data_IF_877740938047
#
_entry.id   IF_877740938047
#
_cell.length_a   1.000
_cell.length_b   1.000
_cell.length_c   1.000
_cell.angle_alpha   90.00
_cell.angle_beta   90.00
_cell.angle_gamma   90.00
#
_symmetry.space_group_name_H-M   'P 1'
#
loop_
_entity.id
_entity.type
_entity.pdbx_description
1 polymer ?
#
# COMPACT_ATOMS: atom_id res chain seq x y z
N UNK A 1 3.61 6.70 -11.17
CA UNK A 1 4.92 6.53 -11.19
C UNK A 1 6.12 7.75 -11.83
N UNK A 2 5.70 7.97 -13.62
CA UNK A 2 6.07 8.79 -14.48
C UNK A 2 7.29 9.91 -13.27
N UNK A 3 6.01 11.03 -13.41
CA UNK A 3 6.14 12.78 -12.35
C UNK A 3 7.22 12.19 -11.62
N UNK A 4 6.95 11.22 -10.70
CA UNK A 4 7.58 11.59 -9.26
C UNK A 4 8.86 10.66 -9.02
N UNK A 5 8.83 9.70 -10.32
CA UNK A 5 9.96 8.41 -9.93
C UNK A 5 11.11 8.78 -10.80
N UNK A 6 10.78 9.28 -12.14
CA UNK A 6 11.69 9.62 -13.32
C UNK A 6 11.71 11.05 -13.63
N UNK A 7 10.82 12.04 -13.38
CA UNK A 7 10.64 13.51 -13.96
C UNK A 7 11.37 14.24 -12.26
N UNK A 8 10.77 13.56 -11.11
CA UNK A 8 11.19 14.53 -10.07
C UNK A 8 12.82 14.33 -9.98
N UNK A 9 13.37 13.66 -9.53
CA UNK A 9 14.75 13.18 -9.61
C UNK A 9 15.73 13.89 -10.99
N UNK A 10 15.31 13.37 -11.79
CA UNK A 10 15.89 13.93 -13.22
C UNK A 10 16.04 15.58 -13.15
N UNK A 11 14.93 16.07 -13.17
CA UNK A 11 15.00 17.76 -12.84
C UNK A 11 15.49 18.30 -11.43
N UNK A 12 16.08 17.52 -10.18
CA UNK A 12 16.54 18.18 -9.42
C UNK A 12 17.98 17.50 -9.42
N UNK A 13 18.09 17.31 -10.93
CA UNK A 13 19.92 16.87 -10.83
C UNK A 13 20.55 15.20 -10.02
N UNK A 14 19.52 14.81 -9.69
CA UNK A 14 19.44 13.61 -9.14
C UNK A 14 19.84 12.02 -10.49
N UNK A 15 20.90 11.58 -10.11
CA UNK A 15 20.86 10.21 -10.33
C UNK A 15 19.72 9.42 -10.38
N UNK A 16 19.20 8.75 -11.44
CA UNK A 16 18.07 7.84 -10.94
C UNK A 16 18.79 5.90 -12.10
N UNK A 17 18.69 5.11 -10.84
CA UNK A 17 19.19 4.24 -11.62
C UNK A 17 18.04 3.07 -12.28
N UNK A 18 18.41 2.81 -13.34
CA UNK A 18 17.17 2.00 -14.47
C UNK A 18 17.62 0.63 -14.02
N UNK A 19 16.94 0.05 -13.76
CA UNK A 19 17.25 -1.47 -13.19
C UNK A 19 16.02 -2.32 -14.39
N UNK A 20 16.47 -3.07 -15.27
CA UNK A 20 15.78 -4.33 -15.78
C UNK A 20 16.10 -5.74 -14.87
N UNK A 21 14.89 -5.93 -14.75
CA UNK A 21 14.72 -7.42 -14.60
C UNK A 21 13.45 -7.57 -13.43
N UNK A 22 13.51 -8.51 -12.53
CA UNK A 22 13.25 -8.88 -11.40
C UNK A 22 13.62 -9.01 -9.85
N UNK A 23 13.19 -8.04 -9.11
CA UNK A 23 14.05 -7.93 -7.62
C UNK A 23 14.49 -9.47 -6.82
N UNK A 24 14.15 -10.69 -7.42
CA UNK A 24 15.03 -12.12 -7.13
C UNK A 24 15.36 -12.55 -7.76
N UNK A 25 16.37 -12.21 -8.84
CA UNK A 25 16.59 -12.71 -10.28
C UNK A 25 18.36 -11.99 -10.25
N UNK A 26 19.34 -13.04 -10.24
CA UNK A 26 19.37 -14.48 -10.08
C UNK A 26 19.11 -14.84 -8.69
N UNK A 27 19.11 -13.79 -7.90
CA UNK A 27 19.03 -14.31 -6.40
C UNK A 27 18.39 -13.13 -5.63
N UNK A 28 17.69 -13.05 -4.48
CA UNK A 28 16.65 -12.20 -3.96
C UNK A 28 17.68 -11.38 -2.97
N UNK A 29 19.50 -11.16 -3.32
CA UNK A 29 20.20 -10.22 -2.66
C UNK A 29 20.31 -9.01 -3.93
N UNK A 30 19.49 -9.40 -4.87
CA UNK A 30 20.04 -8.35 -6.47
C UNK A 30 20.16 -6.93 -5.92
N UNK A 31 18.83 -6.57 -5.26
CA UNK A 31 18.14 -5.05 -5.12
C UNK A 31 19.71 -4.46 -4.05
N UNK A 32 19.57 -5.38 -3.34
CA UNK A 32 20.47 -5.25 -2.60
C UNK A 32 22.58 -4.86 -2.62
N UNK A 33 22.45 -5.83 -3.65
CA UNK A 33 24.14 -5.57 -4.29
C UNK A 33 24.14 -4.33 -5.05
N UNK A 34 22.87 -3.96 -5.86
CA UNK A 34 22.63 -3.32 -6.38
C UNK A 34 22.91 -1.76 -5.47
N UNK A 35 22.20 -1.68 -4.85
CA UNK A 35 22.36 -0.81 -3.42
C UNK A 35 23.59 -0.37 -3.18
N UNK A 36 24.31 -1.62 -2.93
CA UNK A 36 26.07 -1.17 -2.40
C UNK A 36 26.83 -1.05 -3.77
N UNK A 37 26.85 -1.51 -4.79
CA UNK A 37 27.22 -1.54 -5.60
C UNK A 37 27.21 0.21 -6.62
N UNK A 38 26.43 0.75 -6.42
CA UNK A 38 26.24 1.70 -7.11
C UNK A 38 26.04 3.34 -6.05
N UNK A 39 25.93 2.83 -4.95
CA UNK A 39 26.11 3.54 -3.55
C UNK A 39 24.76 4.52 -3.64
N UNK A 40 23.99 3.94 -4.08
CA UNK A 40 22.00 4.28 -3.68
C UNK A 40 22.17 4.77 -2.29
N UNK A 41 21.69 5.93 -2.14
CA UNK A 41 21.04 7.09 -1.21
C UNK A 41 20.02 6.53 -0.58
N UNK A 42 18.77 6.49 -1.53
CA UNK A 42 16.99 6.22 -1.59
C UNK A 42 16.83 5.45 -2.25
N UNK A 43 16.21 4.16 -1.59
CA UNK A 43 15.79 3.05 -2.25
C UNK A 43 13.79 3.13 -2.29
N UNK A 44 13.47 3.12 -3.16
CA UNK A 44 12.07 3.13 -3.52
C UNK A 44 11.38 2.17 -4.24
N UNK A 45 10.71 1.70 -3.08
CA UNK A 45 9.91 0.40 -4.10
C UNK A 45 7.95 0.11 -3.33
N UNK A 46 7.84 -0.49 -3.99
CA UNK A 46 6.36 -1.14 -3.34
C UNK A 46 6.31 -2.12 -2.05
N UNK A 47 5.51 -2.52 -1.21
CA UNK A 47 5.15 -2.80 -0.29
C UNK A 47 4.84 -4.55 -0.74
N UNK A 48 4.65 -4.71 -1.94
CA UNK A 48 4.45 -5.94 -2.56
C UNK A 48 5.88 -6.77 -2.58
N UNK A 49 6.57 -5.77 -3.11
CA UNK A 49 8.03 -6.07 -3.21
C UNK A 49 8.93 -6.26 -2.25
N UNK A 50 8.88 -5.32 -1.23
CA UNK A 50 9.16 -5.66 0.38
C UNK A 50 8.94 -7.01 1.17
N UNK A 51 7.41 -7.14 0.98
CA UNK A 51 7.09 -8.48 1.65
C UNK A 51 7.49 -9.58 0.40
N UNK A 52 8.34 -9.82 -0.12
CA UNK A 52 8.63 -10.72 -1.57
C UNK A 52 10.03 -11.24 -1.11
N UNK A 53 10.54 -10.23 -0.95
CA UNK A 53 11.92 -9.83 -0.20
C UNK A 53 11.62 -10.42 1.30
N UNK A 54 11.26 -9.85 2.21
CA UNK A 54 11.35 -10.80 3.14
C UNK A 54 10.94 -11.79 3.53
N UNK A 55 10.06 -12.32 3.13
CA UNK A 55 9.49 -14.06 2.89
C UNK A 55 11.06 -14.80 2.00
N UNK A 56 11.95 -14.32 1.77
CA UNK A 56 13.38 -15.10 1.44
C UNK A 56 13.93 -14.99 2.88
N UNK A 57 13.71 -14.48 3.56
CA UNK A 57 14.60 -13.75 4.89
C UNK A 57 15.30 -13.03 5.17
N UNK A 58 16.59 -13.12 6.21
CA UNK A 58 17.50 -11.89 6.17
C UNK A 58 18.65 -12.11 5.65
N UNK A 59 18.89 -12.83 4.78
CA UNK A 59 20.45 -13.83 4.75
C UNK A 59 20.63 -13.15 3.32
N UNK A 60 20.05 -12.74 2.43
CA UNK A 60 20.19 -11.58 1.11
C UNK A 60 21.06 -11.05 1.59
N UNK A 61 19.79 -9.72 2.47
CA UNK A 61 20.40 -8.74 2.98
C UNK A 61 21.42 -8.61 3.21
N UNK A 62 21.77 -9.56 4.14
CA UNK A 62 23.29 -9.35 5.22
C UNK A 62 24.51 -9.66 3.93
N UNK A 63 24.35 -10.25 3.16
CA UNK A 63 25.32 -10.75 1.95
C UNK A 63 25.96 -9.07 1.59
N UNK A 64 25.62 -7.74 1.98
CA UNK A 64 26.05 -6.55 1.62
C UNK A 64 25.75 -5.80 2.68
N UNK A 65 26.50 -4.50 2.71
CA UNK A 65 26.68 -3.59 3.65
C UNK A 65 25.29 -2.39 3.44
N UNK A 66 25.47 -2.04 2.36
CA UNK A 66 24.37 -0.59 2.25
C UNK A 66 24.59 0.33 2.96
N UNK A 67 26.43 0.75 3.22
CA UNK A 67 26.59 1.71 3.93
C UNK A 67 26.03 2.97 3.35
N UNK A 68 25.45 3.08 2.03
CA UNK A 68 25.28 4.90 1.54
C UNK A 68 23.73 4.85 1.99
N UNK A 69 23.18 3.78 1.97
CA UNK A 69 21.55 3.84 2.20
C UNK A 69 21.20 4.63 3.09
N UNK A 70 20.31 5.97 3.22
CA UNK A 70 19.79 7.11 4.12
C UNK A 70 18.07 6.97 4.51
N UNK A 71 17.48 6.82 3.43
CA UNK A 71 16.15 6.83 2.78
C UNK A 71 15.53 5.49 2.19
N UNK A 72 14.33 4.70 2.98
CA UNK A 72 13.93 3.90 2.21
C UNK A 72 12.19 3.95 1.88
N UNK A 73 12.31 4.11 1.06
CA UNK A 73 10.83 4.46 0.29
C UNK A 73 9.51 3.83 0.17
N UNK A 74 8.67 4.08 0.20
CA UNK A 74 7.18 2.92 -0.12
C UNK A 74 6.02 3.93 -1.10
N UNK A 75 5.34 3.02 -1.60
CA UNK A 75 4.70 3.31 -2.30
C UNK A 75 3.89 2.36 -3.22
N UNK A 76 2.40 2.82 -3.56
CA UNK A 76 1.54 2.05 -4.78
C UNK A 76 0.56 1.11 -4.06
N UNK A 77 0.45 0.89 -2.69
CA UNK A 77 -0.34 0.60 -1.85
C UNK A 77 0.01 0.51 -0.34
N UNK A 78 -0.92 0.25 0.92
CA UNK A 78 -0.85 0.40 2.15
C UNK A 78 0.01 -0.77 2.33
N UNK A 79 1.43 0.01 3.27
CA UNK A 79 2.43 -1.02 4.16
C UNK A 79 2.21 -1.42 5.53
N UNK A 80 1.72 -2.55 5.54
CA UNK A 80 1.66 -3.31 6.92
C UNK A 80 3.23 -3.04 7.98
N UNK A 81 2.70 -2.79 9.29
CA UNK A 81 3.22 -2.66 10.12
C UNK A 81 4.28 -3.73 10.24
N UNK A 82 4.55 -5.21 9.87
CA UNK A 82 5.32 -6.23 9.91
C UNK A 82 6.34 -5.47 8.65
N UNK A 83 6.11 -5.35 7.85
CA UNK A 83 7.03 -5.51 6.40
C UNK A 83 7.58 -4.22 6.80
N UNK A 84 6.82 -3.16 7.40
CA UNK A 84 7.83 -1.57 7.46
C UNK A 84 8.57 -1.95 8.25
N UNK A 85 8.55 -2.37 9.79
CA UNK A 85 9.31 -3.16 10.66
C UNK A 85 10.58 -3.85 10.29
N UNK A 86 10.75 -4.70 9.45
CA UNK A 86 11.53 -5.61 8.64
C UNK A 86 12.39 -4.37 7.93
N UNK A 87 11.80 -3.38 6.90
CA UNK A 87 12.24 -2.46 6.24
C UNK A 87 12.86 -1.77 6.88
N UNK A 88 13.06 -1.34 8.06
CA UNK A 88 13.57 -0.27 8.92
C UNK A 88 14.41 -1.20 9.38
N UNK A 89 14.74 -2.60 10.39
CA UNK A 89 15.36 -3.13 11.25
C UNK A 89 16.35 -3.93 10.22
N UNK A 90 16.14 -4.41 9.34
CA UNK A 90 16.66 -5.38 8.30
C UNK A 90 17.07 -4.52 6.83
N UNK A 91 17.14 -4.12 6.50
CA UNK A 91 17.26 -3.50 5.24
C UNK A 91 17.86 -2.12 5.50
N UNK A 92 17.20 -1.12 6.52
CA UNK A 92 17.54 0.22 6.85
C UNK A 92 18.81 0.10 7.55
N UNK A 93 18.80 -1.11 8.56
CA UNK A 93 20.08 -1.52 9.82
C UNK A 93 19.80 0.04 10.92
N UNK A 94 18.56 -0.35 10.94
CA UNK A 94 17.90 1.05 12.04
C UNK A 94 17.91 2.20 11.77
N UNK A 95 18.70 2.60 11.04
CA UNK A 95 19.10 3.99 10.16
C UNK A 95 18.96 4.64 9.36
N UNK A 96 17.65 4.14 9.04
CA UNK A 96 17.60 4.85 7.41
C UNK A 96 15.74 5.44 7.74
N UNK A 97 15.23 6.51 7.15
CA UNK A 97 14.47 7.04 7.75
C UNK A 97 13.29 6.24 6.65
N UNK A 98 12.19 5.56 7.00
CA UNK A 98 11.28 4.94 6.23
C UNK A 98 10.04 5.98 5.69
N UNK A 99 10.11 6.32 4.75
CA UNK A 99 9.01 7.56 3.84
C UNK A 99 8.00 6.70 3.08
N UNK A 100 6.95 6.35 3.71
CA UNK A 100 5.69 5.85 2.95
C UNK A 100 4.95 7.40 2.56
N UNK A 101 4.51 6.82 1.62
CA UNK A 101 4.00 7.76 0.58
C UNK A 101 2.66 7.81 -0.04
N UNK A 102 1.57 8.59 0.09
CA UNK A 102 0.59 8.61 -0.36
C UNK A 102 0.49 9.43 -1.81
N UNK A 103 -0.10 9.01 -3.05
CA UNK A 103 -0.25 9.79 -4.15
C UNK A 103 -0.75 8.96 -4.96
N UNK A 104 -1.66 9.43 -6.22
CA UNK A 104 -2.05 8.77 -7.13
C UNK A 104 -1.53 9.67 -8.44
N UNK A 105 -1.56 8.61 -9.71
CA UNK A 105 -1.16 9.27 -10.76
C UNK A 105 -1.72 10.73 -11.28
N UNK A 106 -3.10 10.96 -10.89
CA UNK A 106 -4.04 12.02 -10.64
C UNK A 106 -3.68 13.10 -10.02
N UNK A 107 -2.88 12.54 -8.75
CA UNK A 107 -2.37 13.96 -8.34
C UNK A 107 -1.28 14.50 -8.31
N UNK A 108 -0.06 13.74 -9.20
CA UNK A 108 1.16 14.26 -9.93
C UNK A 108 2.18 14.41 -9.24
N UNK A 109 1.70 14.56 -7.49
CA UNK A 109 2.91 14.50 -6.54
C UNK A 109 2.83 13.57 -5.42
N UNK A 110 3.29 14.01 -4.31
CA UNK A 110 3.44 13.07 -3.37
C UNK A 110 2.08 14.01 -2.43
N UNK A 111 1.00 13.50 -1.77
CA UNK A 111 0.31 14.66 -1.16
C UNK A 111 0.30 14.24 0.68
N UNK A 112 0.28 13.12 1.03
CA UNK A 112 0.56 12.32 2.22
C UNK A 112 2.01 11.42 2.29
N UNK A 113 3.01 12.06 3.17
CA UNK A 113 4.00 12.05 3.36
C UNK A 113 5.01 12.33 4.64
N UNK A 114 6.00 11.53 5.30
CA UNK A 114 6.89 12.34 6.17
C UNK A 114 8.01 13.04 5.42
N UNK A 115 8.38 13.94 6.11
CA UNK A 115 9.77 14.09 6.04
C UNK A 115 11.03 13.95 6.35
N UNK A 116 11.64 13.22 5.75
CA UNK A 116 13.47 12.36 6.00
C UNK A 116 14.43 13.18 7.05
N UNK A 117 14.39 13.01 8.40
CA UNK A 117 15.17 13.39 9.26
C UNK A 117 14.13 14.36 10.26
N UNK A 118 13.16 14.30 9.88
CA UNK A 118 11.97 15.52 10.17
C UNK A 118 10.68 15.28 11.02
N UNK A 119 9.99 14.18 10.34
CA UNK A 119 8.83 13.93 10.82
C UNK A 119 9.00 12.76 11.61
N UNK A 120 8.37 12.19 13.00
CA UNK A 120 8.09 11.04 13.81
C UNK A 120 7.28 10.38 13.12
N UNK A 121 8.14 8.95 12.56
CA UNK A 121 6.96 7.84 11.92
C UNK A 121 5.98 6.82 12.80
N UNK A 122 5.03 6.25 12.40
CA UNK A 122 4.39 5.71 13.04
C UNK A 122 4.53 3.87 11.43
N UNK A 123 4.80 2.96 11.82
CA UNK A 123 4.38 2.01 10.94
C UNK A 123 2.85 1.75 10.38
N UNK A 124 3.13 2.09 9.12
CA UNK A 124 2.10 1.65 8.10
C UNK A 124 1.77 3.03 7.54
N UNK A 125 1.70 4.13 8.45
CA UNK A 125 1.38 5.90 7.89
C UNK A 125 2.31 6.45 7.18
N UNK A 126 1.56 6.50 6.36
CA UNK A 126 1.89 7.86 5.29
C UNK A 126 1.53 9.24 6.02
N UNK A 127 1.71 9.51 7.45
CA UNK A 127 1.88 10.37 8.65
C UNK A 127 1.05 11.32 8.31
N UNK A 128 1.61 12.87 7.65
CA UNK A 128 1.33 14.18 7.59
C UNK A 128 0.80 14.52 6.35
N UNK A 129 0.02 15.51 5.95
CA UNK A 129 0.01 16.22 5.07
C UNK A 129 0.82 16.83 4.13
N UNK A 130 1.68 16.77 2.83
CA UNK A 130 2.41 18.00 2.46
C UNK A 130 1.88 18.77 2.27
N UNK A 131 3.41 20.18 2.13
CA UNK A 131 2.82 21.15 2.48
C UNK A 131 2.06 21.86 1.14
N UNK A 132 0.90 22.49 1.88
CA UNK A 132 -0.04 23.16 0.85
C UNK A 132 -1.18 22.25 0.47
N UNK A 133 -1.13 20.89 0.66
CA UNK A 133 -2.25 19.94 0.86
C UNK A 133 -3.00 20.03 2.21
N UNK A 134 -4.72 19.98 1.75
CA UNK A 134 -5.76 20.10 2.71
C UNK A 134 -6.31 18.72 3.17
N UNK A 135 -5.70 17.81 3.35
CA UNK A 135 -6.46 16.19 3.04
C UNK A 135 -7.62 16.52 4.14
N UNK A 136 -8.52 15.80 4.05
CA UNK A 136 -10.05 15.45 4.89
C UNK A 136 -10.32 14.26 4.95
N UNK A 137 -11.36 13.64 5.62
CA UNK A 137 -12.54 12.67 5.98
C UNK A 137 -13.99 12.93 6.08
N UNK A 138 -14.40 12.44 4.78
CA UNK A 138 -15.42 12.53 4.58
C UNK A 138 -16.29 11.14 5.22
N UNK A 139 -17.76 11.57 5.82
CA UNK A 139 -18.54 10.23 5.20
C UNK A 139 -19.21 10.13 4.46
N UNK A 140 -19.89 9.24 4.08
CA UNK A 140 -20.32 8.59 2.31
C UNK A 140 -21.77 9.65 1.93
N UNK A 141 -22.04 10.82 3.50
CA UNK A 141 -23.06 11.82 2.91
C UNK A 141 -22.22 12.74 2.88
N UNK A 142 -21.09 13.31 2.79
CA UNK A 142 -20.08 14.25 2.64
C UNK A 142 -20.14 15.57 3.80
N UNK A 143 -20.29 14.64 5.12
CA UNK A 143 -20.15 15.30 6.10
C UNK A 143 -18.80 14.79 6.26
N UNK A 144 -18.03 16.33 7.02
CA UNK A 144 -16.52 16.13 7.62
C UNK A 144 -16.28 15.42 8.92
N UNK A 145 -15.10 14.41 8.93
CA UNK A 145 -14.95 13.83 10.26
C UNK A 145 -14.63 14.80 10.92
N UNK A 146 -14.11 15.02 12.51
CA UNK A 146 -12.77 15.80 12.77
C UNK A 146 -12.43 14.71 13.79
N UNK A 147 -10.74 14.94 14.40
CA UNK A 147 -10.36 14.45 14.88
C UNK A 147 -10.14 12.69 14.83
N UNK A 148 -10.04 12.19 15.83
CA UNK A 148 -9.19 10.60 15.38
C UNK A 148 -10.85 9.81 14.45
N UNK A 149 -10.56 9.44 13.12
CA UNK A 149 -11.98 9.32 12.84
C UNK A 149 -11.50 8.14 11.58
N UNK A 150 -12.37 7.82 11.01
CA UNK A 150 -11.64 6.56 9.61
C UNK A 150 -13.28 7.20 8.78
N UNK A 151 -12.86 7.44 7.21
CA UNK A 151 -13.59 7.57 6.09
C UNK A 151 -13.20 8.02 4.93
N UNK A 152 -14.02 8.43 3.98
CA UNK A 152 -13.52 8.95 2.54
C UNK A 152 -12.35 9.73 2.48
N UNK A 153 -11.57 9.95 1.74
CA UNK A 153 -9.91 10.77 2.05
C UNK A 153 -10.22 11.60 1.14
N UNK A 154 -10.46 12.86 1.15
CA UNK A 154 -10.79 13.85 0.32
C UNK A 154 -9.65 14.92 -0.02
N UNK A 155 -9.51 15.89 -0.75
CA UNK A 155 -8.24 17.11 -0.71
C UNK A 155 -9.46 17.69 -0.99
N UNK A 156 -10.02 19.05 -0.06
CA UNK A 156 -10.33 19.81 0.16
C UNK A 156 -10.24 21.03 -0.76
N UNK A 157 -9.09 21.51 -1.35
CA UNK A 157 -8.78 22.16 -1.76
C UNK A 157 -7.50 21.48 -2.92
N UNK A 158 -7.68 22.81 -4.25
CA UNK A 158 -6.58 22.14 -5.57
C UNK A 158 -5.20 22.68 -5.02
N UNK A 159 -4.48 22.10 -5.86
CA UNK A 159 -2.73 21.95 -5.23
C UNK A 159 -2.21 22.25 -6.62
N UNK A 160 -1.00 22.33 -6.87
CA UNK A 160 -0.31 22.87 -8.21
C UNK A 160 -0.38 21.13 -9.38
N UNK A 161 0.15 20.71 -9.09
CA UNK A 161 0.01 18.77 -9.51
C UNK A 161 -1.09 18.28 -10.07
N UNK A 162 -2.57 18.95 -9.21
CA UNK A 162 -3.63 18.44 -9.82
C UNK A 162 -3.92 18.24 -11.21
N UNK A 163 -4.39 16.99 -11.51
CA UNK A 163 -4.98 16.89 -12.84
C UNK A 163 -6.17 17.63 -13.31
N UNK A 164 -5.37 18.41 -14.63
CA UNK A 164 -6.85 19.39 -15.20
C UNK A 164 -7.38 18.30 -16.18
N UNK A 165 -7.18 17.63 -17.02
CA UNK A 165 -8.58 16.46 -17.54
C UNK A 165 -7.70 15.28 -17.99
N UNK A 166 -8.69 14.57 -18.65
CA UNK A 166 -8.47 13.15 -19.01
C UNK A 166 -8.43 13.56 -20.72
N UNK A 167 -7.08 12.66 -20.91
CA UNK A 167 -6.80 13.10 -22.73
C UNK A 167 -8.53 12.66 -23.42
N UNK A 168 -8.55 13.64 -24.10
CA UNK A 168 -10.37 13.22 -25.11
C UNK A 168 -11.14 12.82 -24.15
N UNK A 169 -11.36 13.19 -22.95
CA UNK A 169 -12.45 12.98 -22.45
C UNK A 169 -12.48 13.81 -20.76
N UNK A 170 -12.83 15.02 -20.95
CA UNK A 170 -12.83 15.58 -19.60
C UNK A 170 -13.91 15.39 -18.83
N UNK A 171 -15.18 14.94 -19.38
CA UNK A 171 -16.48 14.18 -18.68
C UNK A 171 -16.07 13.48 -17.31
N UNK A 172 -15.05 12.48 -18.11
CA UNK A 172 -14.68 11.19 -17.18
C UNK A 172 -14.02 12.00 -16.18
N UNK A 173 -12.93 13.07 -16.04
CA UNK A 173 -12.27 13.73 -14.95
C UNK A 173 -13.17 13.60 -13.74
N UNK A 174 -14.28 14.92 -14.29
CA UNK A 174 -15.29 15.62 -13.54
C UNK A 174 -16.15 14.39 -12.98
N UNK A 175 -16.65 13.65 -13.64
CA UNK A 175 -17.19 11.84 -12.81
C UNK A 175 -16.74 11.29 -11.72
N UNK A 176 -15.66 11.40 -12.02
CA UNK A 176 -14.57 10.38 -11.29
C UNK A 176 -14.18 10.88 -10.03
N UNK A 177 -13.95 12.00 -10.19
CA UNK A 177 -12.88 12.57 -9.12
C UNK A 177 -13.48 14.14 -8.19
N UNK A 178 -15.14 14.42 -8.77
CA UNK A 178 -15.50 15.65 -8.59
C UNK A 178 -17.18 15.56 -8.12
N UNK A 179 -17.52 14.52 -8.83
CA UNK A 179 -19.34 14.22 -8.80
C UNK A 179 -19.83 13.62 -7.72
N UNK A 180 -18.81 13.07 -6.87
CA UNK A 180 -19.17 12.58 -5.32
C UNK A 180 -19.54 13.56 -4.37
N UNK A 181 -18.52 14.37 -4.65
CA UNK A 181 -18.57 15.38 -3.37
C UNK A 181 -18.25 16.71 -4.10
N UNK A 182 -19.14 17.65 -4.84
CA UNK A 182 -18.77 18.85 -5.17
C UNK A 182 -18.05 20.27 -5.27
N UNK A 183 -16.98 20.21 -5.74
CA UNK A 183 -15.99 20.97 -5.68
C UNK A 183 -14.41 20.51 -5.21
N UNK A 184 -14.87 19.35 -4.71
CA UNK A 184 -14.07 18.94 -3.38
C UNK A 184 -13.62 17.59 -4.29
N UNK A 185 -12.28 17.27 -4.42
CA UNK A 185 -11.39 16.12 -4.98
C UNK A 185 -11.35 14.67 -4.26
N UNK A 186 -12.53 13.97 -4.93
CA UNK A 186 -12.50 12.54 -4.31
C UNK A 186 -11.29 11.90 -4.70
N UNK A 187 -10.75 10.88 -3.88
CA UNK A 187 -9.75 10.55 -4.23
C UNK A 187 -10.00 8.77 -4.63
N UNK A 188 -11.26 8.28 -4.12
CA UNK A 188 -11.46 7.04 -4.08
C UNK A 188 -10.91 6.09 -2.99
N UNK A 189 -9.88 6.62 -2.13
CA UNK A 189 -9.41 6.13 -1.31
C UNK A 189 -9.89 6.08 0.31
N UNK A 190 -9.91 5.33 1.18
CA UNK A 190 -10.41 5.10 2.12
C UNK A 190 -9.11 5.93 3.45
N UNK A 191 -9.50 6.50 4.22
CA UNK A 191 -7.82 6.89 5.44
C UNK A 191 -9.11 6.69 6.76
N UNK A 192 -7.55 6.61 7.60
CA UNK A 192 -7.70 6.75 9.25
C UNK A 192 -6.69 7.82 9.26
N UNK A 193 -7.42 8.80 10.12
CA UNK A 193 -6.59 9.76 10.79
C UNK A 193 -6.52 9.31 12.55
N UNK A 194 -5.49 9.25 13.49
CA UNK A 194 -5.23 9.56 14.88
C UNK A 194 -5.28 10.05 14.66
N UNK A 195 -5.33 10.50 16.88
CA UNK A 195 -5.00 11.84 17.54
C UNK A 195 -4.39 12.78 17.24
N UNK A 196 -3.01 12.23 16.65
CA UNK A 196 -1.99 13.32 16.52
C UNK A 196 -2.03 13.69 14.90
N UNK A 197 -2.93 13.61 14.24
CA UNK A 197 -3.37 13.55 12.77
C UNK A 197 -2.81 12.65 11.78
N UNK A 198 -2.29 11.65 12.18
CA UNK A 198 -1.40 10.99 10.83
C UNK A 198 -2.59 9.87 10.35
N UNK A 199 -2.18 10.07 9.02
CA UNK A 199 -2.93 9.46 8.03
C UNK A 199 -2.64 8.02 7.73
N UNK A 200 -3.49 6.74 8.00
CA UNK A 200 -3.28 5.27 7.33
C UNK A 200 -4.05 5.62 5.91
N UNK A 201 -3.84 4.83 5.16
CA UNK A 201 -4.51 4.41 4.08
C UNK A 201 -4.97 3.63 4.04
N UNK A 202 -6.20 3.19 3.89
CA UNK A 202 -6.70 1.79 3.99
C UNK A 202 -7.98 0.70 2.79
N UNK A 203 -7.02 1.31 2.25
CA UNK A 203 -7.61 0.98 0.34
C UNK A 203 -8.36 1.46 -0.25
N UNK A 204 -8.47 1.40 -1.39
CA UNK A 204 -10.01 2.18 -2.49
C UNK A 204 -10.97 1.92 -1.57
N UNK A 205 -11.86 2.53 -1.62
CA UNK A 205 -13.12 2.38 -1.23
C UNK A 205 -14.31 1.39 -1.84
N UNK A 206 -14.07 1.28 -2.81
CA UNK A 206 -14.50 0.80 -4.26
C UNK A 206 -14.34 -1.12 -3.14
N UNK A 207 -13.04 -1.07 -2.85
CA UNK A 207 -12.46 -2.53 -2.31
C UNK A 207 -12.37 -2.25 -0.91
N UNK A 208 -13.51 -1.81 -0.35
CA UNK A 208 -13.55 -2.26 1.38
C UNK A 208 -14.83 -2.37 1.61
N UNK A 209 -14.54 -3.72 2.46
CA UNK A 209 -15.79 -4.23 2.35
C UNK A 209 -16.52 -3.99 3.86
N UNK A 210 -17.94 -3.90 4.15
CA UNK A 210 -18.40 -3.91 4.76
C UNK A 210 -19.13 -4.72 5.49
N UNK A 211 -18.63 -5.14 6.58
CA UNK A 211 -18.44 -6.58 7.41
C UNK A 211 -19.19 -6.82 8.79
N UNK A 212 -20.42 -6.55 9.00
CA UNK A 212 -20.85 -6.52 10.54
C UNK A 212 -20.52 -4.97 11.02
N UNK A 213 -20.85 -3.88 9.75
CA UNK A 213 -20.95 -2.61 10.16
C UNK A 213 -19.03 -1.62 10.36
N UNK A 214 -18.25 -2.66 9.97
CA UNK A 214 -16.63 -2.43 10.26
C UNK A 214 -16.23 -2.51 8.67
N UNK A 215 -15.10 -1.79 8.65
CA UNK A 215 -15.07 -1.13 6.96
C UNK A 215 -13.61 -1.78 7.04
N UNK A 216 -13.07 -2.69 6.64
CA UNK A 216 -12.36 -3.61 6.23
C UNK A 216 -11.91 -3.25 4.41
N UNK A 217 -10.28 -3.30 4.68
CA UNK A 217 -9.80 -3.06 3.21
C UNK A 217 -9.52 -4.36 2.73
N UNK A 218 -9.53 -5.11 1.42
CA UNK A 218 -9.58 -5.91 0.83
C UNK A 218 -7.73 -6.14 0.92
N UNK A 219 -7.25 -5.39 0.20
CA UNK A 219 -5.67 -5.58 0.75
C UNK A 219 -4.89 -5.90 1.55
N UNK A 220 -5.92 -5.50 2.62
CA UNK A 220 -5.07 -6.08 3.96
C UNK A 220 -4.93 -7.83 4.26
N UNK A 221 -6.47 -7.47 3.84
CA UNK A 221 -6.63 -9.56 3.75
C UNK A 221 -5.65 -10.34 2.79
N UNK A 222 -6.03 -9.90 1.87
CA UNK A 222 -4.98 -10.24 0.65
C UNK A 222 -3.37 -10.42 0.89
N UNK A 223 -2.68 -9.67 1.65
CA UNK A 223 -1.77 -9.22 2.46
C UNK A 223 -1.49 -9.97 3.36
N UNK A 224 -2.71 -10.56 4.21
CA UNK A 224 -2.46 -11.32 5.27
C UNK A 224 -2.03 -12.98 4.62
N UNK A 225 -3.10 -12.97 3.86
CA UNK A 225 -2.87 -14.48 2.80
C UNK A 225 -1.74 -14.60 2.56
N UNK A 226 -1.49 -13.64 1.91
CA UNK A 226 0.31 -13.98 1.13
C UNK A 226 1.66 -13.78 1.77
N UNK A 227 1.27 -13.95 3.42
CA UNK A 227 2.14 -13.57 4.31
C UNK A 227 2.63 -15.32 4.79
N UNK A 228 1.49 -16.24 4.39
CA UNK A 228 1.36 -17.59 4.19
C UNK A 228 2.91 -18.26 3.59
N UNK A 229 3.54 -19.37 3.78
CA UNK A 229 4.36 -19.43 3.44
C UNK A 229 3.88 -20.32 1.91
N UNK A 230 2.38 -20.84 2.23
CA UNK A 230 2.37 -21.46 0.79
C UNK A 230 1.55 -20.73 0.35
N UNK A 231 1.10 -19.55 -0.07
CA UNK A 231 0.23 -18.34 -1.01
C UNK A 231 1.30 -18.24 -1.88
N UNK A 232 0.91 -17.79 -3.13
CA UNK A 232 2.33 -17.06 -4.23
C UNK A 232 1.35 -15.62 -4.54
N UNK A 233 -0.25 -15.47 -4.38
CA UNK A 233 -0.89 -14.82 -4.70
C UNK A 233 -2.69 -14.65 -4.30
N UNK A 234 -3.27 -13.39 -3.86
CA UNK A 234 -4.23 -13.78 -2.84
C UNK A 234 -5.39 -12.55 -3.74
N UNK A 235 -6.97 -12.18 -3.86
CA UNK A 235 -7.38 -11.70 -4.42
C UNK A 235 -8.34 -11.69 -3.01
N UNK A 236 -9.42 -10.75 -3.07
CA UNK A 236 -9.99 -10.81 -2.08
C UNK A 236 -11.57 -9.85 -2.86
N UNK A 237 -13.00 -10.45 -2.71
CA UNK A 237 -14.00 -9.70 -3.28
C UNK A 237 -14.97 -9.36 -1.70
N UNK A 238 -15.69 -9.04 -1.97
CA UNK A 238 -17.63 -8.71 -0.69
C UNK A 238 -18.08 -9.75 -1.72
N UNK A 239 -19.22 -10.65 -0.98
CA UNK A 239 -20.00 -10.86 -1.56
C UNK A 239 -21.36 -10.50 -0.50
N UNK A 240 -22.70 -10.84 -0.88
CA UNK A 240 -24.38 -10.59 -0.30
C UNK A 240 -23.39 -12.18 0.96
N UNK A 241 -24.00 -11.28 2.44
CA UNK A 241 -24.12 -12.16 3.64
C UNK A 241 -25.49 -11.74 4.37
N UNK A 242 -26.07 -12.52 5.17
CA UNK A 242 -27.37 -12.44 5.42
C UNK A 242 -27.53 -11.80 6.40
N UNK A 243 -26.55 -12.31 7.49
CA UNK A 243 -26.19 -12.01 8.48
C UNK A 243 -24.98 -10.33 8.69
N UNK A 244 -24.20 -10.64 7.81
CA UNK A 244 -23.23 -9.66 8.28
C UNK A 244 -22.86 -8.19 7.05
N UNK A 245 -24.24 -8.18 6.15
CA UNK A 245 -24.26 -7.36 4.88
C UNK A 245 -23.66 -7.99 3.56
N UNK A 246 -22.00 -7.77 4.16
CA UNK A 246 -21.34 -8.52 3.17
C UNK A 246 -20.18 -9.17 3.69
N UNK A 247 -19.89 -10.63 3.39
CA UNK A 247 -19.15 -11.79 3.24
C UNK A 247 -17.67 -11.43 2.53
N UNK A 248 -16.58 -12.25 3.25
CA UNK A 248 -15.50 -12.05 2.95
C UNK A 248 -14.99 -13.44 1.71
N UNK A 249 -14.87 -12.66 0.42
CA UNK A 249 -14.78 -14.10 -0.16
C UNK A 249 -13.40 -13.99 -0.54
N UNK A 250 -12.22 -14.85 -0.57
CA UNK A 250 -10.96 -14.97 -0.56
C UNK A 250 -10.25 -16.17 -2.11
N UNK A 251 -9.92 -15.49 -3.03
CA UNK A 251 -9.18 -16.07 -3.84
C UNK A 251 -7.60 -16.56 -3.76
N UNK A 252 -7.04 -17.67 -3.63
CA UNK A 252 -5.29 -17.89 -3.27
C UNK A 252 -4.91 -18.86 -4.81
N UNK A 253 -3.43 -18.19 -5.06
CA UNK A 253 -2.44 -18.66 -5.92
C UNK A 253 -1.81 -19.04 -4.77
N UNK A 254 -1.36 -20.79 -4.98
CA UNK A 254 -0.68 -21.46 -4.21
C UNK A 254 1.05 -21.27 -5.09
N UNK A 255 1.75 -21.78 -4.09
CA UNK A 255 2.96 -21.43 -4.20
C UNK A 255 3.68 -22.82 -5.30
N UNK A 256 4.19 -22.97 -6.19
CA UNK A 256 4.71 -24.32 -7.20
C UNK A 256 5.07 -25.40 -6.32
N UNK A 257 4.53 -26.67 -6.45
CA UNK A 257 4.81 -27.76 -5.58
C UNK A 257 3.92 -28.55 -4.37
N UNK A 258 2.91 -26.82 -4.02
CA UNK A 258 1.33 -26.57 -3.09
C UNK A 258 0.39 -27.56 -3.68
N UNK A 259 -0.17 -28.44 -3.23
CA UNK A 259 -1.58 -28.98 -3.30
C UNK A 259 -2.63 -28.17 -2.43
N UNK A 260 -3.73 -27.98 -2.97
CA UNK A 260 -5.33 -27.39 -2.25
C UNK A 260 -6.07 -28.55 -1.50
N UNK A 261 -5.76 -28.21 -0.22
CA UNK A 261 -6.39 -29.00 0.41
C UNK A 261 -7.30 -28.47 1.21
N UNK A 262 -8.20 -29.25 1.95
CA UNK A 262 -9.36 -28.77 2.92
C UNK A 262 -8.81 -28.48 4.51
N UNK A 263 -7.39 -28.78 4.82
CA UNK A 263 -6.96 -28.91 6.13
C UNK A 263 -5.77 -27.68 5.71
N UNK A 264 -5.06 -27.21 4.32
CA UNK A 264 -4.57 -25.81 4.07
C UNK A 264 -6.07 -24.76 4.20
N UNK A 265 -6.91 -25.00 3.47
CA UNK A 265 -8.16 -23.89 3.32
C UNK A 265 -8.57 -23.43 4.92
N UNK A 266 -8.77 -24.30 5.79
CA UNK A 266 -9.00 -24.12 6.80
C UNK A 266 -7.27 -23.22 7.69
N UNK A 267 -6.74 -23.83 7.45
CA UNK A 267 -5.39 -23.11 8.03
C UNK A 267 -5.16 -21.71 7.93
N UNK A 268 -5.29 -21.33 6.36
CA UNK A 268 -5.16 -20.26 5.86
C UNK A 268 -6.26 -19.18 6.46
N UNK A 269 -7.87 -19.80 6.25
CA UNK A 269 -8.70 -19.01 7.03
C UNK A 269 -8.19 -18.57 8.77
N UNK A 270 -7.85 -19.41 9.14
CA UNK A 270 -7.47 -19.58 10.85
C UNK A 270 -6.57 -18.28 10.58
N UNK A 271 -5.34 -18.14 9.56
CA UNK A 271 -4.37 -16.94 9.30
C UNK A 271 -4.38 -15.90 9.50
N UNK A 272 -5.59 -15.61 8.75
CA UNK A 272 -5.86 -14.24 8.53
C UNK A 272 -6.80 -13.96 10.04
N UNK A 273 -7.74 -14.28 10.44
CA UNK A 273 -8.27 -14.32 11.60
C UNK A 273 -7.25 -14.29 13.03
N UNK A 274 -6.21 -14.48 12.48
CA UNK A 274 -5.05 -14.73 13.50
C UNK A 274 -3.95 -12.95 13.08
N UNK A 275 -3.79 -13.14 12.09
CA UNK A 275 -3.21 -11.62 11.89
C UNK A 275 -3.60 -10.26 11.90
N UNK A 276 -5.29 -10.49 11.75
CA UNK A 276 -5.41 -8.74 11.60
C UNK A 276 -6.97 -8.90 12.80
N UNK A 277 -7.58 -10.42 12.80
CA UNK A 277 -8.58 -10.15 13.99
C UNK A 277 -9.41 -11.19 13.47
N UNK A 278 -10.59 -11.64 14.12
CA UNK A 278 -12.00 -12.43 13.83
C UNK A 278 -13.00 -12.00 12.93
N UNK A 279 -13.06 -10.46 12.73
CA UNK A 279 -13.89 -9.74 11.86
C UNK A 279 -13.27 -9.74 10.36
N UNK A 280 -11.92 -10.31 9.74
CA UNK A 280 -11.46 -10.35 8.52
C UNK A 280 -11.42 -11.97 8.02
N UNK A 281 -11.90 -12.97 9.00
CA UNK A 281 -12.06 -14.27 9.01
C UNK A 281 -12.81 -14.33 7.39
N UNK A 282 -11.66 -14.83 6.68
CA UNK A 282 -13.01 -15.11 5.40
C UNK A 282 -13.76 -16.31 5.57
N UNK A 283 -15.25 -16.17 4.85
CA UNK A 283 -16.21 -16.61 5.00
C UNK A 283 -16.30 -17.52 4.02
N UNK A 284 -15.76 -17.79 2.67
CA UNK A 284 -15.47 -18.51 1.83
C UNK A 284 -13.72 -18.62 0.90
N UNK A 285 -13.09 -19.17 0.57
CA UNK A 285 -11.59 -19.56 0.44
C UNK A 285 -11.68 -20.69 -0.87
N UNK A 286 -10.89 -20.14 -1.65
CA UNK A 286 -10.99 -20.98 -2.99
C UNK A 286 -9.66 -20.88 -3.67
N UNK A 287 -8.80 -21.89 -4.00
CA UNK A 287 -7.55 -21.79 -5.06
C UNK A 287 -8.29 -21.66 -6.46
N UNK A 288 -7.53 -20.90 -6.75
CA UNK A 288 -7.73 -20.30 -8.37
C UNK A 288 -6.07 -20.38 -8.63
N UNK A 289 -5.67 -21.33 -10.02
CA UNK A 289 -4.81 -21.73 -10.70
C UNK A 289 -3.54 -20.03 -11.17
N UNK A 290 -4.50 -18.96 -11.22
CA UNK A 290 -3.80 -17.53 -11.51
C UNK A 290 -4.90 -16.55 -11.22
N UNK A 291 -4.76 -15.43 -10.94
CA UNK A 291 -5.81 -14.45 -10.92
C UNK A 291 -5.85 -13.49 -11.75
N UNK A 292 -6.62 -13.01 -12.71
CA UNK A 292 -7.20 -11.92 -13.43
C UNK A 292 -6.14 -11.12 -13.55
N UNK A 293 -5.26 -10.74 -14.77
CA UNK A 293 -4.04 -9.45 -14.85
C UNK A 293 -4.80 -8.42 -15.51
N UNK A 294 -4.83 -7.44 -15.05
CA UNK A 294 -4.99 -6.14 -15.33
C UNK A 294 -3.93 -5.20 -16.71
#
# INVERSE_FOLDING_TARGET
GHTYIIYGPLSNGTTSIMFEGIPTYPDSSRCWQICDKYKVNVFYTAPTAIRALMAKGNGPVFKTKRNSLRVLGTVGEPINPEAWQWYYEIVGNSSCDIIDTWWQTETGSVLISPIAGITPVKPGSATLPFFGVKPALHDDKGKVLEGENSGNLVIEKSWPSQIRTVYGDHKRMISTYFETYPNIYFTGDGAKRDKDGYFWITGRVDDVLNVSGHRLGTAEIESALVLHEKVAEAAVVGIEHPIKGQGIYAYVTLMVDEDFSEDLKNELINFVSKEIGPIAKPDLLQNAPSLPKT
#
